data_IF_162834962965
#
_entry.id   IF_162834962965
#
_cell.length_a   1.000
_cell.length_b   1.000
_cell.length_c   1.000
_cell.angle_alpha   90.00
_cell.angle_beta   90.00
_cell.angle_gamma   90.00
#
_symmetry.space_group_name_H-M   'P 1'
#
loop_
_entity.id
_entity.type
_entity.pdbx_description
1 polymer ?
#
# COMPACT_ATOMS: atom_id res chain seq x y z
N UNK A 1 -11.99 -16.48 -1.83
CA UNK A 1 -11.80 -16.34 -3.43
C UNK A 1 -11.45 -15.12 -3.26
N UNK A 2 -11.26 -13.85 -2.44
CA UNK A 2 -10.75 -12.60 -2.35
C UNK A 2 -9.47 -12.09 -2.81
N UNK A 3 -8.71 -12.68 -2.34
CA UNK A 3 -6.90 -12.78 -2.89
C UNK A 3 -7.08 -12.45 -4.45
N UNK A 4 -7.65 -13.07 -5.20
CA UNK A 4 -7.46 -12.97 -6.68
C UNK A 4 -8.01 -11.73 -7.14
N UNK A 5 -9.05 -11.22 -6.45
CA UNK A 5 -9.70 -9.79 -7.10
C UNK A 5 -8.14 -8.85 -6.58
N UNK A 6 -7.78 -8.61 -5.49
CA UNK A 6 -7.24 -7.08 -5.41
C UNK A 6 -5.95 -7.67 -6.15
N UNK A 7 -4.65 -8.69 -6.34
CA UNK A 7 -3.73 -9.17 -6.48
C UNK A 7 -4.17 -8.56 -8.25
N UNK A 8 -4.93 -9.20 -9.11
CA UNK A 8 -5.05 -8.74 -10.77
C UNK A 8 -4.66 -7.14 -11.05
N UNK A 9 -4.45 -6.34 -10.34
CA UNK A 9 -4.51 -5.08 -11.09
C UNK A 9 -3.36 -4.86 -9.91
N UNK A 10 -2.48 -4.91 -9.13
CA UNK A 10 -1.64 -4.36 -8.49
C UNK A 10 -0.16 -3.96 -9.13
N UNK A 11 0.06 -5.12 -10.15
CA UNK A 11 1.15 -4.79 -10.93
C UNK A 11 0.82 -3.34 -12.09
N UNK A 12 -0.31 -3.31 -12.59
CA UNK A 12 -0.96 -2.34 -13.27
C UNK A 12 -1.04 -1.11 -12.58
N UNK A 13 -1.43 -1.30 -11.45
CA UNK A 13 -1.92 0.31 -10.86
C UNK A 13 -0.47 1.03 -10.50
N UNK A 14 0.57 -0.05 -10.30
CA UNK A 14 1.91 0.15 -9.65
C UNK A 14 2.56 0.77 -10.69
N UNK A 15 2.60 0.16 -11.89
CA UNK A 15 3.15 1.06 -13.26
C UNK A 15 1.91 2.12 -13.62
N UNK A 16 0.77 1.77 -13.46
CA UNK A 16 0.70 3.42 -14.00
C UNK A 16 0.76 5.22 -13.06
N UNK A 17 1.12 4.18 -11.87
CA UNK A 17 1.48 5.22 -10.62
C UNK A 17 3.05 5.73 -10.80
N UNK A 18 3.65 5.11 -11.62
CA UNK A 18 5.00 5.41 -11.85
C UNK A 18 4.86 6.33 -13.25
N UNK A 19 4.38 5.83 -14.25
CA UNK A 19 3.97 6.55 -15.62
C UNK A 19 3.20 7.94 -15.46
N UNK A 20 1.83 8.10 -14.24
CA UNK A 20 1.38 9.27 -13.89
C UNK A 20 2.25 10.32 -13.29
N UNK A 21 3.50 9.78 -12.40
CA UNK A 21 4.70 10.45 -11.78
C UNK A 21 5.43 11.06 -12.74
N UNK A 22 5.98 10.14 -14.00
CA UNK A 22 6.99 10.76 -14.57
C UNK A 22 6.23 11.99 -15.56
N UNK A 23 5.20 11.72 -16.00
CA UNK A 23 4.14 12.46 -16.58
C UNK A 23 4.13 13.85 -15.90
N UNK A 24 4.63 13.81 -14.69
CA UNK A 24 4.28 15.10 -13.55
C UNK A 24 2.60 15.40 -12.93
N UNK A 25 1.82 14.08 -13.13
CA UNK A 25 0.44 14.17 -12.53
C UNK A 25 0.58 13.15 -11.40
N UNK A 26 0.85 14.38 -10.28
CA UNK A 26 1.27 13.72 -9.41
C UNK A 26 -0.46 13.18 -8.60
N UNK A 27 -1.58 13.47 -8.67
CA UNK A 27 -3.05 13.35 -8.20
C UNK A 27 -3.07 12.23 -8.61
N UNK A 28 -3.05 11.56 -9.82
CA UNK A 28 -2.87 9.90 -10.22
C UNK A 28 -2.19 9.30 -9.62
N UNK A 29 -0.53 9.91 -10.05
CA UNK A 29 -0.02 9.30 -9.17
C UNK A 29 -0.13 8.60 -7.80
N UNK A 30 -0.76 9.63 -7.35
CA UNK A 30 -1.30 9.13 -5.56
C UNK A 30 -2.16 8.62 -5.42
N UNK A 31 -3.34 8.41 -6.35
CA UNK A 31 -4.65 7.39 -6.07
C UNK A 31 -3.94 6.21 -6.72
N UNK A 32 -3.07 5.85 -7.65
CA UNK A 32 -2.59 5.13 -8.06
C UNK A 32 -1.89 4.26 -6.90
N UNK A 33 -1.06 4.57 -6.46
CA UNK A 33 0.18 4.20 -5.56
C UNK A 33 -0.60 3.98 -4.10
N UNK A 34 -1.51 4.52 -3.73
CA UNK A 34 -2.46 4.65 -2.40
C UNK A 34 -3.56 3.26 -2.90
N UNK A 35 -3.84 2.84 -3.88
CA UNK A 35 -4.47 1.46 -4.28
C UNK A 35 -3.95 0.33 -4.11
N UNK A 36 -2.34 0.30 -4.53
CA UNK A 36 -1.86 -0.57 -4.60
C UNK A 36 -1.09 -0.61 -3.21
N UNK A 37 -1.66 -0.06 -2.01
CA UNK A 37 -0.54 0.13 -0.20
C UNK A 37 -2.36 -0.76 0.10
N UNK A 38 -3.35 -0.28 -0.18
CA UNK A 38 -4.76 -0.73 0.07
C UNK A 38 -4.82 -2.14 -0.48
N UNK A 39 -4.61 -2.10 -1.31
CA UNK A 39 -4.66 -4.05 -2.14
C UNK A 39 -4.02 -4.57 -1.73
N UNK A 40 -2.44 -4.50 -1.19
CA UNK A 40 -1.71 -5.07 -0.63
C UNK A 40 -1.88 -5.75 0.84
N UNK A 41 -2.63 -4.52 1.88
CA UNK A 41 -3.25 -4.72 3.22
C UNK A 41 -4.08 -5.67 2.93
N UNK A 42 -5.10 -5.19 2.29
CA UNK A 42 -6.53 -6.80 2.04
C UNK A 42 -6.27 -7.95 1.67
N UNK A 43 -4.95 -7.91 0.63
CA UNK A 43 -4.52 -9.41 0.27
C UNK A 43 -3.88 -9.96 2.07
N UNK A 44 -2.95 -9.31 2.30
CA UNK A 44 -2.12 -9.80 3.41
C UNK A 44 -3.60 -10.06 4.87
N UNK A 45 -4.54 -9.11 4.99
CA UNK A 45 -5.52 -9.61 5.79
C UNK A 45 -6.55 -10.73 5.80
N UNK A 46 -6.40 -11.02 4.02
CA UNK A 46 -7.36 -12.50 3.78
C UNK A 46 -6.60 -13.51 4.30
N UNK A 47 -5.08 -13.21 3.96
CA UNK A 47 -4.21 -14.41 3.82
C UNK A 47 -3.80 -14.57 5.62
N UNK A 48 -3.89 -13.80 6.82
CA UNK A 48 -3.84 -13.97 7.99
C UNK A 48 -4.89 -14.61 8.99
N UNK A 49 -5.89 -14.12 7.93
CA UNK A 49 -7.65 -14.16 8.41
C UNK A 49 -7.75 -13.80 9.33
N UNK A 50 -7.48 -12.00 9.30
CA UNK A 50 -7.61 -11.18 10.42
C UNK A 50 -9.15 -10.68 10.53
N UNK A 51 -9.55 -10.33 11.94
CA UNK A 51 -10.68 -10.43 12.40
C UNK A 51 -11.36 -9.11 11.28
N UNK A 52 -10.67 -8.08 11.08
CA UNK A 52 -10.80 -6.86 9.98
C UNK A 52 -11.30 -7.87 8.95
N UNK A 53 -10.88 -8.49 8.33
CA UNK A 53 -11.08 -9.34 6.81
C UNK A 53 -12.81 -9.81 7.38
N UNK A 54 -12.67 -10.51 7.81
CA UNK A 54 -13.91 -11.19 8.34
C UNK A 54 -15.49 -10.41 8.69
N UNK A 55 -14.80 -9.20 9.29
CA UNK A 55 -15.64 -8.15 9.39
C UNK A 55 -16.40 -6.99 7.73
N UNK A 56 -14.94 -6.88 6.96
CA UNK A 56 -15.53 -6.56 5.49
C UNK A 56 -16.52 -7.53 4.99
N UNK A 57 -16.00 -9.04 5.19
CA UNK A 57 -16.94 -9.75 4.11
C UNK A 57 -18.43 -9.94 4.70
N UNK A 58 -18.68 -9.42 6.41
CA UNK A 58 -19.60 -9.70 6.63
C UNK A 58 -20.53 -8.39 6.66
N UNK A 59 -19.99 -7.48 6.64
CA UNK A 59 -20.24 -5.96 6.17
C UNK A 59 -20.53 -5.78 5.07
N UNK A 60 -20.12 -6.47 3.92
CA UNK A 60 -20.32 -6.56 2.01
C UNK A 60 -18.88 -5.55 1.82
N UNK A 61 -18.46 -5.16 2.05
CA UNK A 61 -17.15 -4.23 2.29
C UNK A 61 -15.90 -3.30 2.88
N UNK A 62 -14.96 -3.06 2.43
CA UNK A 62 -14.39 -3.00 3.37
C UNK A 62 -14.94 -1.40 3.68
N UNK A 63 -14.17 -0.70 5.08
CA UNK A 63 -14.62 0.92 4.55
C UNK A 63 -13.11 1.69 5.81
N UNK A 64 -13.07 2.51 6.10
CA UNK A 64 -11.47 3.22 6.63
C UNK A 64 -10.87 2.48 7.93
N UNK A 65 -11.96 2.29 8.94
CA UNK A 65 -12.15 1.81 9.61
C UNK A 65 -11.65 0.38 10.01
N UNK A 66 -12.28 -0.47 8.84
CA UNK A 66 -11.53 -2.00 8.76
C UNK A 66 -10.58 -1.90 8.08
N UNK A 67 -9.66 -1.07 7.52
CA UNK A 67 -8.35 -1.11 7.23
C UNK A 67 -7.73 -0.28 7.67
N UNK A 68 -7.91 0.33 9.08
CA UNK A 68 -7.12 1.14 10.11
C UNK A 68 -6.77 -0.14 11.00
N UNK A 69 -7.94 -0.93 11.18
CA UNK A 69 -7.85 -2.30 12.10
C UNK A 69 -6.87 -3.16 11.56
N UNK A 70 -7.17 -3.53 9.99
CA UNK A 70 -6.24 -4.51 9.06
C UNK A 70 -4.57 -3.96 9.66
N UNK A 71 -4.29 -2.95 9.37
CA UNK A 71 -3.01 -2.69 9.50
C UNK A 71 -2.49 -2.65 11.18
N UNK A 72 -3.31 -2.33 12.26
CA UNK A 72 -3.09 -2.84 13.55
C UNK A 72 -2.70 -4.51 13.60
N UNK A 73 -3.25 -5.40 13.52
CA UNK A 73 -3.35 -6.15 13.15
C UNK A 73 -2.34 -6.99 12.89
N UNK A 74 -1.93 -6.57 11.35
CA UNK A 74 -0.98 -7.32 10.85
C UNK A 74 0.13 -6.49 11.27
N UNK A 75 0.20 -5.50 11.57
CA UNK A 75 1.64 -5.11 12.49
C UNK A 75 1.89 -5.95 13.71
N UNK A 76 0.85 -6.47 14.54
CA UNK A 76 0.89 -7.47 15.66
C UNK A 76 1.52 -8.75 15.04
N UNK A 77 0.95 -9.25 13.99
CA UNK A 77 1.03 -10.96 13.74
C UNK A 77 2.60 -10.78 13.17
N UNK A 78 2.54 -9.58 12.57
CA UNK A 78 4.24 -9.37 11.75
C UNK A 78 5.72 -8.67 12.58
N UNK A 79 5.55 -8.46 14.10
CA UNK A 79 5.89 -8.19 14.94
C UNK A 79 6.41 -9.48 15.29
N UNK A 80 5.35 -10.19 15.75
CA UNK A 80 5.72 -11.96 16.74
C UNK A 80 6.42 -12.48 15.69
N UNK A 81 6.32 -12.54 14.16
CA UNK A 81 6.72 -13.26 12.83
C UNK A 81 7.98 -13.29 12.72
N UNK A 82 8.40 -11.74 12.57
CA UNK A 82 9.83 -10.90 12.25
C UNK A 82 10.71 -10.28 12.33
N UNK A 83 9.79 -9.76 13.93
CA UNK A 83 10.30 -8.93 14.92
C UNK A 83 9.50 -7.70 14.75
N UNK A 84 10.01 -6.36 15.50
CA UNK A 84 8.88 -5.56 15.90
C UNK A 84 9.28 -4.70 14.72
N UNK A 85 10.07 -4.43 14.23
CA UNK A 85 10.86 -3.32 13.12
C UNK A 85 10.09 -4.05 12.10
N UNK A 86 9.84 -5.10 11.67
CA UNK A 86 9.32 -5.39 10.26
C UNK A 86 8.10 -5.21 10.57
N UNK A 87 7.33 -5.66 11.83
CA UNK A 87 5.93 -4.75 11.94
C UNK A 87 5.38 -3.65 12.42
N UNK A 88 6.60 -2.63 12.22
CA UNK A 88 6.52 -1.36 12.26
C UNK A 88 6.03 -0.90 11.02
N UNK A 89 6.35 -1.43 10.19
CA UNK A 89 6.63 -0.95 8.64
C UNK A 89 5.39 -1.25 8.17
N UNK A 90 3.94 -1.71 8.62
CA UNK A 90 2.89 -1.19 8.78
C UNK A 90 2.37 -0.08 8.80
N UNK A 91 3.04 0.26 9.88
CA UNK A 91 2.12 1.45 11.00
C UNK A 91 2.86 2.67 10.12
N UNK A 92 4.41 2.95 9.58
CA UNK A 92 5.01 3.63 8.82
C UNK A 92 4.74 3.51 7.22
N UNK A 93 4.15 3.02 6.78
CA UNK A 93 2.86 2.65 5.41
C UNK A 93 1.98 3.34 5.37
N UNK A 94 1.45 3.07 6.70
CA UNK A 94 -0.24 3.86 6.72
C UNK A 94 0.25 4.96 6.63
N UNK A 95 0.84 5.75 7.61
CA UNK A 95 0.94 6.88 8.09
C UNK A 95 1.46 7.77 6.69
N UNK A 96 2.31 6.85 5.60
CA UNK A 96 2.84 7.58 4.89
C UNK A 96 2.03 8.12 3.81
N UNK A 97 1.36 6.77 3.27
CA UNK A 97 0.20 6.49 2.62
C UNK A 97 -0.84 7.47 2.96
N UNK A 98 -1.56 7.91 4.28
CA UNK A 98 -2.37 8.86 4.64
C UNK A 98 -1.56 9.99 3.94
N UNK A 99 -0.73 10.43 4.59
CA UNK A 99 -0.06 11.25 4.74
C UNK A 99 -0.19 12.54 3.04
N UNK A 100 0.50 11.39 2.18
CA UNK A 100 0.43 11.71 0.54
C UNK A 100 -1.14 11.54 0.06
N UNK A 101 -1.88 10.96 0.67
CA UNK A 101 -3.00 11.01 -0.12
C UNK A 101 -3.45 12.45 0.66
N UNK A 102 -3.45 13.19 1.69
CA UNK A 102 -3.90 14.48 2.21
C UNK A 102 -2.92 15.29 1.19
N UNK A 103 -1.80 15.19 1.10
CA UNK A 103 -0.84 16.22 0.27
C UNK A 103 -1.33 16.05 -0.92
N UNK A 104 -1.80 15.54 -1.89
CA UNK A 104 -2.30 15.28 -2.98
C UNK A 104 -3.76 15.83 -3.24
N UNK A 105 -5.13 15.76 -2.02
CA UNK A 105 -5.88 16.44 -1.93
C UNK A 105 -5.97 17.62 -1.81
N UNK A 106 -4.82 18.32 -1.17
CA UNK A 106 -5.00 19.79 -0.54
C UNK A 106 -4.18 20.46 -1.86
N UNK A 107 -2.90 19.63 -2.24
CA UNK A 107 -1.88 20.23 -3.67
C UNK A 107 -2.70 20.30 -4.44
N UNK A 108 -3.66 20.41 -5.47
CA UNK A 108 -4.60 20.21 -6.35
C UNK A 108 -3.58 21.30 -7.35
N UNK A 109 -2.84 22.35 -6.98
CA UNK A 109 -2.08 23.16 -7.75
C UNK A 109 -0.66 23.13 -7.08
N UNK A 110 -0.32 22.22 -6.20
CA UNK A 110 1.17 22.53 -5.48
C UNK A 110 2.56 22.21 -6.28
N UNK A 111 3.31 22.65 -7.00
CA UNK A 111 4.57 21.92 -7.39
C UNK A 111 5.41 21.14 -6.24
N UNK A 112 5.09 20.69 -4.85
CA UNK A 112 6.00 20.57 -3.77
C UNK A 112 6.57 19.17 -4.01
N UNK A 113 7.35 19.03 -5.61
CA UNK A 113 7.77 17.77 -6.43
C UNK A 113 8.75 17.07 -5.55
N UNK A 114 9.48 17.54 -4.32
CA UNK A 114 10.55 16.70 -3.45
C UNK A 114 9.30 16.18 -2.36
N UNK A 115 8.79 16.60 -1.97
CA UNK A 115 8.07 15.61 -0.52
C UNK A 115 6.82 15.06 -1.24
N UNK A 116 6.36 15.02 -2.72
CA UNK A 116 5.95 13.83 -2.95
C UNK A 116 6.43 12.80 -3.40
N UNK A 117 8.00 13.28 -4.21
CA UNK A 117 8.88 12.16 -3.99
C UNK A 117 9.31 11.00 -3.54
N UNK A 118 9.55 12.67 -2.31
CA UNK A 118 10.04 11.30 -0.91
C UNK A 118 9.08 10.40 -0.56
N UNK A 119 7.94 10.85 -0.50
CA UNK A 119 6.60 9.76 0.32
C UNK A 119 6.65 8.43 -1.21
N UNK A 120 6.84 8.85 -1.86
CA UNK A 120 6.80 7.67 -3.57
C UNK A 120 7.65 6.71 -3.30
N UNK A 121 9.06 7.25 -2.68
CA UNK A 121 9.76 6.73 -2.59
C UNK A 121 10.03 5.85 -1.46
N UNK A 122 9.67 6.24 -0.26
CA UNK A 122 9.42 5.65 1.03
C UNK A 122 8.13 4.10 0.91
N UNK A 123 7.00 4.85 0.31
CA UNK A 123 6.13 3.70 0.05
C UNK A 123 6.43 2.86 -0.61
N UNK A 124 7.16 3.16 -1.93
CA UNK A 124 7.41 1.99 -2.65
C UNK A 124 8.58 0.90 -2.19
N UNK A 125 9.92 1.54 -1.62
CA UNK A 125 10.76 1.26 -0.66
C UNK A 125 9.77 -0.13 0.17
N UNK A 126 8.86 0.15 1.38
CA UNK A 126 8.30 -0.30 2.30
C UNK A 126 7.91 -1.45 1.87
N UNK A 127 6.93 -1.33 0.08
CA UNK A 127 6.10 -2.37 -0.47
C UNK A 127 7.07 -3.49 -0.42
N UNK A 128 8.25 -3.10 -1.05
CA UNK A 128 9.16 -4.03 -1.44
C UNK A 128 9.30 -5.03 -0.44
N UNK A 129 9.73 -4.56 0.62
CA UNK A 129 10.33 -4.80 1.45
C UNK A 129 9.10 -6.12 2.55
N UNK A 130 7.98 -5.26 2.46
CA UNK A 130 6.65 -5.79 2.88
C UNK A 130 6.53 -7.46 1.84
N UNK A 131 6.19 -7.30 0.40
CA UNK A 131 6.02 -8.06 -0.84
C UNK A 131 7.17 -9.37 -0.47
N UNK A 132 8.36 -8.92 -0.60
CA UNK A 132 9.43 -10.04 -0.51
C UNK A 132 9.31 -10.43 0.95
N UNK A 133 9.36 -10.26 2.26
CA UNK A 133 9.20 -11.03 2.95
C UNK A 133 7.90 -11.87 3.38
N UNK A 134 6.83 -11.59 2.74
CA UNK A 134 5.38 -11.73 3.29
C UNK A 134 4.45 -12.64 1.93
N UNK A 135 6.09 -12.35 1.25
CA UNK A 135 5.59 -13.86 -0.36
C UNK A 135 4.50 -13.35 -0.80
N UNK A 136 4.34 -11.96 -1.51
CA UNK A 136 3.26 -11.52 -2.27
C UNK A 136 4.37 -11.31 -3.76
N UNK A 137 4.04 -11.49 -4.57
CA UNK A 137 4.28 -11.43 -6.01
C UNK A 137 4.10 -10.03 -6.79
N UNK A 138 5.02 -8.81 -6.43
CA UNK A 138 5.15 -7.84 -6.72
C UNK A 138 5.88 -7.28 -7.26
N UNK A 139 5.91 -7.40 -8.81
CA UNK A 139 7.23 -7.13 -9.87
C UNK A 139 7.12 -5.32 -9.95
N UNK A 140 8.13 -4.64 -9.21
CA UNK A 140 8.91 -3.44 -9.76
C UNK A 140 9.64 -3.76 -10.75
N UNK A 141 9.58 -2.64 -12.03
CA UNK A 141 10.18 -2.22 -12.87
C UNK A 141 11.87 -2.18 -13.15
N UNK A 142 12.56 -1.80 -11.70
CA UNK A 142 13.72 -1.83 -11.30
C UNK A 142 13.94 -3.28 -11.27
N UNK A 143 13.63 -4.42 -10.90
CA UNK A 143 13.46 -6.08 -11.35
C UNK A 143 14.01 -5.81 -12.45
N UNK A 144 13.44 -5.54 -13.64
CA UNK A 144 13.90 -5.86 -15.19
C UNK A 144 15.40 -4.99 -15.57
N UNK A 145 16.29 -4.74 -14.82
CA UNK A 145 17.74 -4.67 -15.37
C UNK A 145 18.66 -5.58 -14.97
N UNK A 146 18.77 -6.31 -16.11
CA UNK A 146 20.40 -7.56 -16.50
C UNK A 146 20.43 -7.08 -17.72
#
# INVERSE_FOLDING_TARGET
>A
MVERTFLKNLEKWLKEAKEFKEKGDMLQSCEKLYSVVESIIKVLAEKENVEAYKEAISAGGWNTYLLRKAYAELQEIYSQKFGEDFGNLFLFLRNEAYYMKDLCDICRSCNSTTVFENSYKTITEILRVIARKTGIELKFESDTKK
#
